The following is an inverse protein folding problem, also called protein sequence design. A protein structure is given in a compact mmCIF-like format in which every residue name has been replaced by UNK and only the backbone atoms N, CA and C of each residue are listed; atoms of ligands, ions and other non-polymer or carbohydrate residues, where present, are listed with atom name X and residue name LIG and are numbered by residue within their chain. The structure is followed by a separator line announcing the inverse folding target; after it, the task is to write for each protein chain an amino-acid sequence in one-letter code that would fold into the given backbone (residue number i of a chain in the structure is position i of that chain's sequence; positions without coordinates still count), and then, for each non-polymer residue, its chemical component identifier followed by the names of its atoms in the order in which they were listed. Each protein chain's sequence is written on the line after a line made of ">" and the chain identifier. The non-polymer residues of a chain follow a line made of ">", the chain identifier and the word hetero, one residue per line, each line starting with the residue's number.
data_IF_670261497101
#
_entry.id   IF_670261497101
#
_cell.length_a   1.000
_cell.length_b   1.000
_cell.length_c   1.000
_cell.angle_alpha   90.00
_cell.angle_beta   90.00
_cell.angle_gamma   90.00
#
_symmetry.space_group_name_H-M   'P 1'
#
loop_
_entity.id
_entity.type
_entity.pdbx_description
1 polymer ?
#
# COMPACT_ATOMS: atom_id res chain seq x y z
N UNK A 1 -24.01 -15.89 -3.60
CA UNK A 1 -24.04 -14.73 -3.87
C UNK A 1 -22.99 -13.82 -3.43
N UNK A 2 -21.90 -13.34 -3.62
CA UNK A 2 -20.69 -12.91 -2.90
C UNK A 2 -21.01 -11.00 -3.62
N UNK A 3 -21.15 -10.33 -2.75
CA UNK A 3 -21.81 -9.03 -3.20
C UNK A 3 -19.86 -8.21 -3.92
N UNK A 4 -20.05 -7.54 -5.03
CA UNK A 4 -19.32 -6.38 -5.42
C UNK A 4 -18.23 -6.01 -4.73
N UNK A 5 -17.35 -6.98 -4.96
CA UNK A 5 -15.78 -6.19 -4.54
C UNK A 5 -15.13 -5.53 -5.69
N UNK A 6 -15.95 -4.23 -6.16
CA UNK A 6 -16.11 -3.34 -7.53
C UNK A 6 -16.06 -2.14 -6.79
N UNK A 7 -15.11 -1.66 -5.29
CA UNK A 7 -15.02 -0.31 -5.71
C UNK A 7 -13.59 -0.05 -4.41
N UNK A 8 -12.61 -0.87 -4.43
CA UNK A 8 -11.60 -0.85 -3.64
C UNK A 8 -10.41 -0.80 -4.92
N UNK A 9 -10.10 -0.11 -5.70
CA UNK A 9 -8.99 0.28 -6.91
C UNK A 9 -8.51 1.53 -6.15
N UNK A 10 -7.17 1.15 -5.71
CA UNK A 10 -5.76 2.36 -5.63
C UNK A 10 -6.18 3.41 -6.84
N UNK A 11 -6.24 5.07 -6.40
CA UNK A 11 -6.29 5.62 -7.34
C UNK A 11 -4.75 5.46 -7.66
N UNK A 12 -4.92 6.47 -9.38
CA UNK A 12 -4.02 5.86 -10.46
C UNK A 12 -2.31 7.28 -9.85
N UNK A 13 -2.18 7.83 -8.95
CA UNK A 13 -1.23 8.44 -8.27
C UNK A 13 -0.86 7.47 -7.30
N UNK A 14 -1.72 7.11 -6.26
CA UNK A 14 -1.18 6.17 -5.30
C UNK A 14 -0.48 4.36 -6.22
N UNK A 15 -1.21 4.22 -7.42
CA UNK A 15 -0.36 3.11 -8.06
C UNK A 15 0.65 2.98 -8.63
N UNK A 16 1.23 4.86 -8.88
CA UNK A 16 2.74 5.16 -9.69
C UNK A 16 3.78 5.28 -8.74
N UNK A 17 3.40 6.14 -7.43
CA UNK A 17 3.94 6.15 -6.24
C UNK A 17 4.21 4.61 -6.00
N UNK A 18 3.55 4.22 -5.29
CA UNK A 18 3.96 2.73 -4.84
C UNK A 18 4.77 1.72 -5.63
N UNK A 19 4.49 2.19 -7.40
CA UNK A 19 5.57 1.35 -7.82
C UNK A 19 6.98 1.99 -8.02
N UNK A 20 6.86 3.06 -8.10
CA UNK A 20 8.70 4.17 -7.60
C UNK A 20 8.81 3.42 -6.58
N UNK A 21 8.26 3.49 -5.43
CA UNK A 21 9.08 2.95 -4.39
C UNK A 21 9.27 1.22 -4.04
N UNK A 22 8.20 0.09 -4.87
CA UNK A 22 9.13 -0.91 -4.65
C UNK A 22 9.82 -1.49 -5.74
N UNK A 23 9.82 -0.72 -6.85
CA UNK A 23 10.68 -1.56 -8.58
C UNK A 23 12.13 -1.34 -8.28
N UNK A 24 12.56 -2.05 -7.48
CA UNK A 24 14.05 -2.10 -6.85
C UNK A 24 14.38 -2.38 -5.99
N UNK A 25 13.93 -1.97 -4.66
CA UNK A 25 14.24 -1.76 -3.20
C UNK A 25 14.65 -2.82 -2.58
N UNK A 26 15.65 -2.86 -1.50
CA UNK A 26 16.19 -4.28 -0.71
C UNK A 26 15.59 -4.19 0.35
N UNK A 27 15.66 -2.74 1.09
CA UNK A 27 15.05 -2.97 2.39
C UNK A 27 13.15 -2.88 2.39
N UNK A 28 13.18 -3.58 3.23
CA UNK A 28 11.45 -3.37 3.46
C UNK A 28 11.18 -2.06 3.93
N UNK A 29 10.05 -1.73 3.71
CA UNK A 29 9.14 -0.75 4.12
C UNK A 29 8.73 -0.90 5.32
N UNK A 30 8.37 -0.89 6.61
CA UNK A 30 7.72 -1.52 7.23
C UNK A 30 6.59 -0.41 8.02
N UNK A 31 5.39 -1.67 8.25
CA UNK A 31 3.63 -0.67 8.76
C UNK A 31 3.01 -1.50 9.36
N UNK A 32 2.89 -0.69 10.71
CA UNK A 32 2.23 -1.68 11.94
C UNK A 32 3.10 -3.15 11.97
N UNK A 33 4.01 -2.81 12.16
CA UNK A 33 5.53 -4.14 12.14
C UNK A 33 5.27 -5.27 11.19
N UNK A 34 4.33 -5.09 9.90
CA UNK A 34 4.69 -5.50 8.86
C UNK A 34 5.94 -5.22 7.95
N UNK A 35 6.85 -5.64 7.16
CA UNK A 35 7.48 -5.77 6.65
C UNK A 35 6.86 -5.90 5.06
N UNK A 36 7.33 -4.73 4.19
CA UNK A 36 6.43 -4.61 3.07
C UNK A 36 7.62 -4.37 1.64
N UNK A 37 7.86 -5.16 0.75
CA UNK A 37 9.26 -5.07 -0.26
C UNK A 37 8.57 -5.04 -1.49
N UNK A 38 6.79 -5.57 -1.69
CA UNK A 38 6.78 -5.02 -2.93
C UNK A 38 5.32 -4.74 -3.09
N UNK A 39 4.92 -4.08 -4.06
CA UNK A 39 3.79 -2.72 -4.72
C UNK A 39 2.60 -4.00 -4.40
N UNK A 40 2.44 -4.89 -4.37
CA UNK A 40 1.53 -5.78 -4.94
C UNK A 40 1.01 -6.62 -3.33
N UNK A 41 2.35 -6.73 -2.24
CA UNK A 41 2.32 -7.25 -0.63
C UNK A 41 1.37 -5.90 -0.17
N UNK A 42 2.45 -4.56 -0.07
CA UNK A 42 1.49 -3.55 0.35
C UNK A 42 -0.07 -2.96 -0.34
N UNK A 43 -0.18 -2.44 -1.42
CA UNK A 43 -1.37 -2.81 -2.25
C UNK A 43 -2.34 -3.80 -1.50
N UNK A 44 -1.87 -4.81 -1.42
CA UNK A 44 -3.43 -5.59 -0.31
C UNK A 44 -3.66 -5.77 0.72
N UNK A 45 -2.36 -4.96 1.61
CA UNK A 45 -2.35 -4.79 2.92
C UNK A 45 -3.31 -3.72 3.39
N UNK A 46 -3.03 -2.38 2.50
CA UNK A 46 -3.95 -1.00 2.51
C UNK A 46 -5.43 -1.47 2.31
N UNK A 47 -5.69 -2.25 1.70
CA UNK A 47 -6.85 -3.19 0.40
C UNK A 47 -7.56 -3.34 2.09
N UNK A 48 -7.19 -4.28 2.90
CA UNK A 48 -7.66 -4.98 4.03
C UNK A 48 -7.92 -3.78 5.44
N UNK A 49 -7.45 -2.84 5.33
CA UNK A 49 -7.31 -1.51 6.10
C UNK A 49 -8.99 -0.72 5.94
N UNK A 50 -9.68 -0.41 6.89
CA UNK A 50 -10.29 0.66 6.95
C UNK A 50 -9.76 2.21 6.65
N UNK A 51 -10.87 2.91 5.57
CA UNK A 51 -10.36 4.10 5.42
C UNK A 51 -9.43 5.07 5.88
N UNK A 52 -9.55 5.23 7.08
CA UNK A 52 -8.70 6.46 7.91
C UNK A 52 -7.37 5.69 8.42
N UNK A 53 -7.37 3.89 8.54
CA UNK A 53 -6.26 3.89 8.60
C UNK A 53 -5.38 3.24 7.34
N UNK A 54 -6.04 3.38 6.69
CA UNK A 54 -5.52 2.87 4.71
C UNK A 54 -4.47 4.56 4.97
N UNK A 55 -5.53 5.60 5.40
CA UNK A 55 -4.45 6.91 4.39
C UNK A 55 -3.53 6.55 5.92
N UNK A 56 -2.91 6.96 6.95
CA UNK A 56 -2.26 6.66 7.92
C UNK A 56 -1.14 5.60 7.45
N UNK A 57 -1.40 4.09 7.20
CA UNK A 57 -0.78 3.48 6.67
C UNK A 57 0.39 3.89 5.51
N UNK A 58 -0.22 4.67 4.26
CA UNK A 58 0.44 5.14 3.14
C UNK A 58 1.17 6.31 3.47
N UNK A 59 0.78 7.61 4.21
CA UNK A 59 1.50 8.08 4.60
C UNK A 59 2.93 7.71 5.53
N UNK A 60 2.85 6.63 6.50
CA UNK A 60 3.99 6.17 6.66
C UNK A 60 4.51 5.18 6.02
N UNK A 61 4.06 4.52 4.76
CA UNK A 61 4.79 4.42 3.69
C UNK A 61 5.59 5.35 3.13
N UNK A 62 4.83 6.59 2.42
CA UNK A 62 5.27 7.66 1.98
C UNK A 62 6.35 8.06 2.89
N UNK A 63 6.55 8.16 3.85
CA UNK A 63 7.15 9.14 4.70
C UNK A 63 9.07 7.89 4.73
N UNK A 64 8.76 6.65 4.45
CA UNK A 64 10.12 5.70 4.80
C UNK A 64 10.52 5.59 3.28
N UNK A 65 9.73 5.44 1.90
CA UNK A 65 10.01 5.91 0.82
C UNK A 65 11.16 7.42 0.49
N UNK A 66 12.33 7.42 1.18
CA UNK A 66 13.31 8.19 0.81
C UNK A 66 13.90 7.69 -0.38
#
# INVERSE_FOLDING_TARGET
>A
MEPGRADASLTRPQRRLLRRIYNGRTVPIVVDGKPFLTFREASRYLLTLSPEAREAAYLEMRGQAK
#
